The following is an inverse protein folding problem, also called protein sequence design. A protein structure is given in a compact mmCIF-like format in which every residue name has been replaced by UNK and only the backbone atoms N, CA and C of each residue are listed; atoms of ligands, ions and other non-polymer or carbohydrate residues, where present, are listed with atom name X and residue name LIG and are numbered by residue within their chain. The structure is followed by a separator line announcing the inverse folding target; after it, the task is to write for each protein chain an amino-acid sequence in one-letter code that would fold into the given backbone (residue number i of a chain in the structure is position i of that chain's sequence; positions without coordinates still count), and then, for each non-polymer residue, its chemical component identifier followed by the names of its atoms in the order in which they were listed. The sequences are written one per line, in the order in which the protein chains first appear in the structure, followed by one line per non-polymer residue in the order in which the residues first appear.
data_IF_607019535290
#
_entry.id   IF_607019535290
#
_cell.length_a   1.000
_cell.length_b   1.000
_cell.length_c   1.000
_cell.angle_alpha   90.00
_cell.angle_beta   90.00
_cell.angle_gamma   90.00
#
_symmetry.space_group_name_H-M   'P 1'
#
loop_
_entity.id
_entity.type
_entity.pdbx_description
1 polymer ?
#
# COMPACT_ATOMS: atom_id res chain seq x y z
N UNK A 1 7.43 -30.10 10.53
CA UNK A 1 8.57 -29.18 10.91
C UNK A 1 8.25 -27.94 11.51
N UNK A 2 8.58 -26.98 12.55
CA UNK A 2 8.50 -25.81 12.37
C UNK A 2 8.24 -24.70 10.95
N UNK A 3 7.32 -23.97 10.62
CA UNK A 3 7.30 -23.34 9.52
C UNK A 3 7.68 -22.12 10.14
N UNK A 4 8.37 -21.04 9.45
CA UNK A 4 9.06 -20.17 9.65
C UNK A 4 7.54 -18.76 9.54
N UNK A 5 7.29 -18.21 10.10
CA UNK A 5 6.62 -17.22 10.49
C UNK A 5 6.45 -15.60 9.47
N UNK A 6 5.87 -15.59 8.62
CA UNK A 6 6.22 -14.15 8.06
C UNK A 6 4.77 -13.21 8.59
N UNK A 7 4.83 -12.29 9.05
CA UNK A 7 3.63 -11.49 9.87
C UNK A 7 3.46 -10.09 8.74
N UNK A 8 2.77 -9.76 8.38
CA UNK A 8 2.28 -8.75 7.14
C UNK A 8 1.25 -7.91 7.40
N UNK A 9 1.10 -6.76 7.43
CA UNK A 9 0.56 -5.81 7.74
C UNK A 9 0.14 -5.06 6.28
N UNK A 10 -1.68 -5.34 5.75
CA UNK A 10 -1.69 -4.64 5.06
C UNK A 10 -2.07 -3.55 4.71
N UNK A 11 -2.59 -2.63 4.30
CA UNK A 11 -3.31 -1.48 3.62
C UNK A 11 -4.61 -1.74 4.38
N UNK A 12 -5.31 -0.52 5.34
CA UNK A 12 -6.05 -0.92 6.02
C UNK A 12 -7.58 -0.76 5.52
N UNK A 13 -7.54 0.48 4.59
CA UNK A 13 -8.91 1.47 3.89
C UNK A 13 -8.82 0.42 2.44
N UNK A 14 -9.03 -0.64 2.44
CA UNK A 14 -9.79 -1.05 1.44
C UNK A 14 -11.30 -1.29 0.82
N UNK A 15 -11.46 -1.31 -0.29
CA UNK A 15 -13.03 -1.44 -0.19
C UNK A 15 -13.42 -2.90 0.25
N UNK A 16 -14.42 -3.02 1.20
CA UNK A 16 -14.98 -4.42 1.40
C UNK A 16 -16.63 -4.29 0.72
N UNK A 17 -16.65 -4.91 -0.70
CA UNK A 17 -18.01 -4.82 -1.51
C UNK A 17 -18.81 -6.03 -0.94
N UNK A 18 -18.37 -7.28 -0.04
CA UNK A 18 -18.94 -8.15 0.90
C UNK A 18 -19.44 -8.12 2.22
N UNK A 19 -19.07 -6.44 2.49
CA UNK A 19 -19.39 -6.69 4.03
C UNK A 19 -18.64 -7.73 5.33
N UNK A 20 -17.59 -8.22 4.63
CA UNK A 20 -17.15 -9.44 5.59
C UNK A 20 -15.65 -8.77 6.45
N UNK A 21 -15.52 -7.25 6.20
CA UNK A 21 -14.03 -7.02 6.92
C UNK A 21 -13.09 -7.73 5.95
N UNK A 22 -13.16 -7.86 4.57
CA UNK A 22 -12.51 -8.46 3.83
C UNK A 22 -11.81 -9.73 4.16
N UNK A 23 -12.36 -10.22 4.93
CA UNK A 23 -11.92 -11.71 5.37
C UNK A 23 -11.70 -12.74 4.16
N UNK A 24 -12.49 -12.59 3.18
CA UNK A 24 -12.17 -13.37 2.08
C UNK A 24 -11.23 -12.99 1.33
N UNK A 25 -11.18 -12.01 1.28
CA UNK A 25 -9.59 -11.33 0.49
C UNK A 25 -8.35 -12.15 1.11
N UNK A 26 -8.31 -11.62 2.68
CA UNK A 26 -7.33 -11.94 3.43
C UNK A 26 -7.26 -13.85 2.99
N UNK A 27 -7.98 -14.71 3.01
CA UNK A 27 -7.74 -15.90 3.05
C UNK A 27 -7.43 -16.55 1.56
N UNK A 28 -7.91 -15.32 0.73
CA UNK A 28 -7.78 -15.92 -0.71
C UNK A 28 -5.76 -15.62 -0.96
N UNK A 29 -5.42 -14.24 -0.87
CA UNK A 29 -4.06 -13.89 -0.45
C UNK A 29 -3.39 -15.11 0.40
N UNK A 30 -3.61 -15.53 1.45
CA UNK A 30 -2.99 -16.64 2.47
C UNK A 30 -2.95 -17.82 1.51
N UNK A 31 -4.24 -18.56 1.22
CA UNK A 31 -4.54 -19.93 0.20
C UNK A 31 -3.18 -19.54 -1.12
N UNK A 32 -3.11 -18.63 -1.68
CA UNK A 32 -2.10 -18.35 -2.75
C UNK A 32 -0.82 -18.23 -2.77
N UNK A 33 -0.75 -17.73 -1.86
CA UNK A 33 0.55 -17.78 -1.18
C UNK A 33 1.12 -18.97 -0.61
N UNK A 34 0.57 -19.54 0.26
CA UNK A 34 0.82 -21.00 1.11
C UNK A 34 0.96 -21.77 -0.16
N UNK A 35 0.48 -22.00 -1.58
CA UNK A 35 0.59 -22.81 -2.54
C UNK A 35 2.10 -22.59 -3.26
N UNK A 36 2.47 -21.84 -3.07
CA UNK A 36 3.83 -21.33 -3.81
C UNK A 36 4.80 -21.55 -2.78
N UNK A 37 4.39 -21.24 -1.07
CA UNK A 37 5.24 -21.19 -0.85
C UNK A 37 5.21 -21.91 1.13
N UNK A 38 5.30 -23.37 0.76
CA UNK A 38 4.31 -24.58 1.71
C UNK A 38 4.98 -23.99 3.41
N UNK A 39 6.53 -23.84 3.09
CA UNK A 39 7.33 -23.89 4.15
C UNK A 39 7.41 -22.63 5.31
N UNK A 40 6.46 -21.36 4.04
CA UNK A 40 6.31 -20.09 5.02
C UNK A 40 4.79 -19.90 5.58
N UNK A 41 4.91 -19.78 6.81
CA UNK A 41 3.15 -19.62 7.42
C UNK A 41 2.93 -17.86 7.00
N UNK A 42 2.43 -17.33 6.45
CA UNK A 42 1.96 -16.44 6.04
C UNK A 42 0.85 -15.83 7.35
N UNK A 43 0.97 -14.77 8.12
CA UNK A 43 0.05 -13.96 9.46
C UNK A 43 -0.28 -12.84 8.60
N UNK A 44 -1.51 -12.69 8.16
CA UNK A 44 -2.04 -11.67 7.66
C UNK A 44 -2.26 -10.90 9.24
N UNK A 45 -2.34 -9.10 9.21
CA UNK A 45 -2.93 -8.69 9.98
C UNK A 45 -4.50 -8.88 9.88
N UNK A 46 -5.31 -8.85 10.68
CA UNK A 46 -6.88 -8.05 10.31
C UNK A 46 -7.04 -6.74 9.58
N UNK A 47 -7.80 -7.00 8.89
CA UNK A 47 -7.58 -5.22 8.08
C UNK A 47 -9.10 -4.77 9.56
N UNK A 48 -8.77 -3.23 9.68
CA UNK A 48 -9.73 -2.01 10.48
C UNK A 48 -9.48 -0.69 9.96
N UNK A 49 -10.62 -0.21 9.66
CA UNK A 49 -10.61 1.05 9.28
C UNK A 49 -10.44 2.14 10.24
N UNK A 50 -10.37 1.32 11.91
CA UNK A 50 -10.06 2.53 13.15
C UNK A 50 -8.64 2.62 13.22
N UNK A 51 -7.49 1.69 12.04
CA UNK A 51 -6.03 1.90 12.53
C UNK A 51 -6.03 3.46 12.23
N UNK A 52 -5.78 4.23 12.90
CA UNK A 52 -4.15 5.36 12.57
C UNK A 52 -3.13 5.43 11.84
N UNK A 53 -3.43 4.44 10.62
CA UNK A 53 -2.29 4.16 9.79
C UNK A 53 -1.40 5.61 9.43
N UNK A 54 -1.85 6.80 9.24
CA UNK A 54 -0.74 7.97 9.57
C UNK A 54 -0.69 8.43 10.71
N UNK A 55 -0.89 7.97 12.11
CA UNK A 55 -0.34 7.95 12.74
C UNK A 55 0.77 7.54 12.70
N UNK A 56 1.88 8.20 13.05
CA UNK A 56 3.85 7.74 12.81
C UNK A 56 3.87 6.57 14.76
N UNK A 57 3.31 7.10 15.45
CA UNK A 57 3.82 6.79 16.70
C UNK A 57 3.10 5.41 16.87
N UNK A 58 2.08 5.16 16.49
CA UNK A 58 1.47 3.89 16.40
C UNK A 58 1.83 2.41 15.39
N UNK A 59 2.49 3.65 13.69
CA UNK A 59 2.96 2.92 12.65
C UNK A 59 4.53 2.13 13.31
N UNK A 60 5.13 3.04 14.40
CA UNK A 60 5.65 2.38 14.73
C UNK A 60 6.30 1.99 15.63
N UNK A 61 5.19 1.21 16.09
CA UNK A 61 4.95 -0.31 16.69
C UNK A 61 4.58 -0.95 15.96
N UNK A 62 4.26 -0.89 14.84
CA UNK A 62 4.13 -1.95 13.63
C UNK A 62 5.47 -1.84 12.88
N UNK A 63 6.22 -1.42 13.20
CA UNK A 63 8.12 -1.78 12.47
C UNK A 63 9.04 -1.58 13.45
N UNK A 64 8.89 -2.73 14.40
CA UNK A 64 9.46 -1.99 15.49
C UNK A 64 10.47 -3.14 15.11
N UNK A 65 11.63 -2.61 15.24
CA UNK A 65 13.01 -3.47 14.88
C UNK A 65 13.58 -4.87 15.84
N UNK A 66 12.71 -5.03 17.13
CA UNK A 66 12.70 -6.14 18.08
C UNK A 66 12.26 -7.35 17.94
N UNK A 67 11.74 -7.21 16.46
CA UNK A 67 11.18 -8.71 16.14
C UNK A 67 9.29 -8.69 16.63
N UNK A 68 9.38 -7.82 17.82
CA UNK A 68 7.53 -7.85 18.01
C UNK A 68 6.95 -7.16 16.75
N UNK A 69 7.33 -6.67 15.99
CA UNK A 69 6.59 -5.71 14.97
C UNK A 69 5.82 -6.55 13.64
N UNK A 70 5.65 -6.40 12.92
CA UNK A 70 5.50 -6.92 11.40
C UNK A 70 6.71 -7.14 10.53
N UNK A 71 6.76 -7.88 9.64
CA UNK A 71 7.98 -7.56 8.76
C UNK A 71 8.16 -7.15 7.77
N UNK A 72 6.67 -7.20 7.04
CA UNK A 72 6.23 -6.75 5.89
C UNK A 72 5.28 -5.20 6.61
N UNK A 73 5.36 -4.27 6.19
CA UNK A 73 3.79 -3.08 6.41
C UNK A 73 3.79 -2.67 4.81
N UNK A 74 2.23 -2.53 4.15
CA UNK A 74 2.04 -1.95 3.21
C UNK A 74 1.81 -0.18 3.85
N UNK A 75 2.65 0.60 3.47
CA UNK A 75 2.48 1.96 3.39
C UNK A 75 1.75 2.87 2.81
N UNK A 76 1.40 4.02 2.69
CA UNK A 76 1.10 5.17 2.10
C UNK A 76 2.45 5.88 1.47
N UNK A 77 2.88 6.04 0.03
CA UNK A 77 3.94 6.91 0.30
C UNK A 77 3.82 8.07 0.62
N UNK A 78 2.82 8.82 0.84
CA UNK A 78 2.59 10.18 1.81
C UNK A 78 3.62 10.31 2.87
N UNK A 79 3.76 9.16 3.78
CA UNK A 79 4.52 9.08 5.61
C UNK A 79 5.57 8.40 5.12
N UNK A 80 6.19 7.72 3.66
CA UNK A 80 7.41 6.92 3.71
C UNK A 80 8.34 7.90 3.90
N UNK A 81 8.48 9.08 3.67
CA UNK A 81 9.50 10.32 3.52
C UNK A 81 10.24 10.21 5.64
N UNK A 82 8.80 10.94 6.34
CA UNK A 82 8.70 10.91 7.77
C UNK A 82 9.42 9.62 8.30
N UNK A 83 8.71 8.25 8.15
CA UNK A 83 9.71 6.80 8.49
C UNK A 83 10.99 6.51 8.07
N UNK A 84 11.54 7.20 6.72
CA UNK A 84 12.94 6.80 6.34
C UNK A 84 13.49 8.02 7.22
N UNK A 85 13.31 9.34 7.31
CA UNK A 85 14.21 10.39 7.97
C UNK A 85 13.76 9.94 9.53
N UNK A 86 13.10 9.19 10.39
CA UNK A 86 13.36 8.72 11.80
C UNK A 86 13.37 7.24 11.60
N UNK A 87 14.04 6.58 10.73
CA UNK A 87 15.21 5.47 10.69
C UNK A 87 14.10 3.88 10.56
N UNK A 88 12.81 3.88 10.56
CA UNK A 88 11.90 2.93 10.79
C UNK A 88 12.02 1.89 9.48
N UNK A 89 12.29 2.67 8.75
CA UNK A 89 12.49 2.17 7.02
C UNK A 89 13.60 1.78 6.45
N UNK A 90 14.38 0.79 6.35
CA UNK A 90 15.44 0.74 5.70
C UNK A 90 15.56 1.03 3.86
N UNK A 91 16.38 1.11 3.42
CA UNK A 91 16.21 1.22 1.84
C UNK A 91 16.45 -0.07 1.79
N UNK A 92 15.38 -0.69 0.46
CA UNK A 92 15.31 -1.86 -0.05
C UNK A 92 16.36 -2.45 -0.81
N UNK A 93 16.95 -3.78 -0.84
CA UNK A 93 17.93 -4.27 -2.15
C UNK A 93 16.74 -4.83 -2.79
N UNK A 94 16.48 -3.75 -4.11
CA UNK A 94 15.66 -4.21 -5.21
C UNK A 94 16.64 -4.35 -6.40
N UNK A 95 16.41 -5.55 -6.57
CA UNK A 95 17.18 -6.59 -8.20
C UNK A 95 16.30 -5.55 -8.94
N UNK A 96 17.38 -4.38 -9.54
CA UNK A 96 17.21 -3.54 -11.20
C UNK A 96 16.22 -4.22 -12.20
N UNK A 97 16.58 -5.15 -12.17
CA UNK A 97 15.76 -5.93 -12.86
C UNK A 97 13.72 -5.57 -12.92
N UNK A 98 14.01 -5.85 -11.69
CA UNK A 98 12.65 -5.46 -11.35
C UNK A 98 11.75 -4.49 -11.20
N UNK A 99 11.99 -3.44 -11.66
CA UNK A 99 11.97 -2.33 -11.79
C UNK A 99 11.28 -1.49 -12.96
N UNK A 100 11.77 -2.28 -14.10
CA UNK A 100 11.49 -2.47 -15.74
C UNK A 100 9.78 -1.79 -15.66
N UNK A 101 9.34 -2.47 -15.20
CA UNK A 101 7.64 -2.53 -15.68
C UNK A 101 6.75 -1.91 -14.65
N UNK A 102 7.43 -1.12 -13.97
CA UNK A 102 7.01 -0.05 -13.20
C UNK A 102 6.91 0.99 -13.51
N UNK A 103 5.36 1.98 -13.35
CA UNK A 103 4.88 3.25 -13.52
C UNK A 103 5.89 4.39 -13.01
N UNK A 104 5.67 5.51 -13.66
CA UNK A 104 6.94 6.62 -13.43
C UNK A 104 6.78 7.00 -11.89
N UNK A 105 5.44 7.31 -12.11
CA UNK A 105 5.16 7.52 -10.61
C UNK A 105 5.27 7.21 -9.58
N UNK A 106 4.55 5.88 -9.74
CA UNK A 106 5.11 4.64 -8.61
C UNK A 106 6.20 4.48 -8.26
N UNK A 107 7.01 4.42 -9.31
CA UNK A 107 8.77 4.36 -9.01
C UNK A 107 8.89 5.83 -8.19
N UNK A 108 8.97 7.04 -8.58
CA UNK A 108 8.98 8.27 -8.08
C UNK A 108 8.67 7.94 -6.21
N UNK A 109 7.69 7.31 -6.45
CA UNK A 109 6.77 7.86 -4.81
C UNK A 109 7.42 6.84 -3.88
N UNK A 110 8.40 5.75 -3.96
CA UNK A 110 9.12 5.18 -3.60
C UNK A 110 10.83 5.20 -3.25
N UNK A 111 11.28 6.74 -3.85
CA UNK A 111 12.11 6.91 -4.03
C UNK A 111 12.56 8.08 -3.31
N UNK A 112 13.99 8.02 -2.49
CA UNK A 112 14.31 9.20 -1.34
C UNK A 112 15.99 9.29 -1.78
N UNK A 113 16.47 10.36 -2.21
CA UNK A 113 17.70 10.65 -1.77
C UNK A 113 18.38 9.61 -2.96
N UNK A 114 17.94 9.05 -3.67
CA UNK A 114 18.34 8.11 -4.55
C UNK A 114 18.73 6.47 -4.14
N UNK A 115 17.97 6.12 -3.44
CA UNK A 115 17.13 5.20 -2.71
C UNK A 115 15.89 4.00 -2.93
N UNK A 116 15.95 3.39 -3.13
CA UNK A 116 14.24 2.77 -2.99
C UNK A 116 13.84 2.13 -1.62
N UNK A 117 12.64 2.00 -1.03
CA UNK A 117 12.42 2.08 0.32
C UNK A 117 11.87 1.28 0.04
N UNK A 118 10.65 0.86 -0.94
CA UNK A 118 9.43 -0.19 -1.08
C UNK A 118 9.24 -0.73 -2.37
N UNK A 119 8.50 -1.63 -2.23
CA UNK A 119 7.82 -2.30 -3.71
C UNK A 119 5.99 -0.98 -3.92
N UNK A 120 6.28 -0.64 -5.07
CA UNK A 120 4.87 0.08 -5.27
C UNK A 120 3.75 -1.01 -5.46
N UNK A 121 2.71 -1.44 -4.60
CA UNK A 121 1.54 -2.28 -4.90
C UNK A 121 0.48 -1.45 -5.17
N UNK A 122 -0.43 -0.30 -4.64
CA UNK A 122 -1.43 0.10 -5.05
C UNK A 122 -1.08 1.59 -6.15
N UNK A 123 -1.82 2.14 -6.91
CA UNK A 123 -2.09 3.61 -7.80
C UNK A 123 -3.57 3.96 -7.03
N UNK A 124 -4.05 4.86 -6.44
CA UNK A 124 -5.04 5.85 -6.16
C UNK A 124 -4.83 6.76 -6.37
N UNK A 125 -5.58 7.67 -6.94
CA UNK A 125 -6.03 9.18 -7.38
C UNK A 125 -7.63 8.84 -7.51
N UNK A 126 -7.81 10.66 -7.36
CA UNK A 126 -8.84 10.85 -7.40
C UNK A 126 -9.49 10.61 -9.02
N UNK A 127 -10.39 10.04 -9.37
CA UNK A 127 -11.12 9.64 -10.38
C UNK A 127 -12.26 10.33 -10.80
N UNK A 128 -12.26 10.48 -11.88
CA UNK A 128 -13.70 11.46 -12.41
C UNK A 128 -15.22 10.84 -13.17
N UNK A 129 -15.61 9.96 -12.49
CA UNK A 129 -16.77 9.28 -13.40
C UNK A 129 -17.96 10.36 -13.88
N UNK A 130 -18.18 10.01 -15.18
CA UNK A 130 -19.33 10.94 -15.55
C UNK A 130 -19.90 10.20 -16.83
N UNK A 131 -21.07 10.83 -16.99
CA UNK A 131 -21.36 10.61 -18.24
C UNK A 131 -22.03 11.92 -19.29
N UNK A 132 -21.70 12.95 -18.62
CA UNK A 132 -21.80 14.44 -19.37
C UNK A 132 -20.33 14.72 -19.64
N UNK A 133 -20.76 14.85 -21.37
CA UNK A 133 -20.01 14.86 -22.63
C UNK A 133 -19.07 16.40 -22.21
N UNK A 134 -19.60 17.79 -21.75
CA UNK A 134 -19.15 18.64 -21.02
C UNK A 134 -18.45 18.24 -19.96
N UNK A 135 -18.17 17.74 -18.98
CA UNK A 135 -17.46 17.19 -18.03
C UNK A 135 -16.37 15.95 -18.71
N UNK A 136 -16.49 15.17 -19.31
CA UNK A 136 -15.59 14.42 -19.67
C UNK A 136 -15.20 15.10 -20.15
N UNK A 137 -15.00 16.03 -21.37
CA UNK A 137 -14.06 17.12 -22.04
C UNK A 137 -13.00 18.24 -21.01
N UNK A 138 -13.49 18.22 -20.12
CA UNK A 138 -12.98 18.94 -18.78
C UNK A 138 -11.96 18.63 -18.80
N UNK A 139 -10.16 19.13 -19.22
CA UNK A 139 -9.13 18.86 -18.93
C UNK A 139 -8.84 19.29 -17.40
N UNK A 140 -8.92 20.47 -17.23
CA UNK A 140 -8.25 21.05 -15.92
C UNK A 140 -9.70 21.63 -14.70
N UNK A 141 -9.31 22.01 -13.53
CA UNK A 141 -10.55 22.27 -12.73
C UNK A 141 -11.25 23.34 -13.19
N UNK A 142 -10.80 24.21 -13.56
CA UNK A 142 -11.58 25.43 -14.32
C UNK A 142 -12.31 25.41 -15.11
N UNK A 143 -11.94 24.12 -16.35
CA UNK A 143 -12.82 23.42 -17.05
C UNK A 143 -14.15 22.82 -16.53
N UNK A 144 -13.42 21.68 -15.47
CA UNK A 144 -14.08 20.96 -15.11
C UNK A 144 -15.51 21.85 -14.11
N UNK A 145 -15.26 22.67 -13.56
CA UNK A 145 -16.16 24.31 -12.72
C UNK A 145 -17.11 24.63 -14.12
N UNK A 146 -16.34 24.80 -15.01
CA UNK A 146 -17.47 25.46 -15.93
C UNK A 146 -18.12 24.54 -16.86
N UNK A 147 -17.87 23.02 -16.84
CA UNK A 147 -18.76 22.20 -17.72
C UNK A 147 -19.54 21.96 -15.89
N UNK A 148 -19.73 22.15 -15.06
CA UNK A 148 -20.62 22.15 -13.96
C UNK A 148 -21.45 23.38 -13.41
N UNK A 149 -20.94 24.36 -14.18
CA UNK A 149 -21.79 25.73 -14.06
C UNK A 149 -22.60 25.52 -15.53
N UNK A 150 -24.24 26.04 -15.23
CA UNK A 150 -25.42 26.02 -16.07
C UNK A 150 -25.42 24.84 -16.54
#
# INVERSE_FOLDING_TARGET
MNKIALKVALYPSLPDPSGDNNTGLLQFITDEFNKVYPDIALQLRPLSINDSFYDLDLLSKWLMADGTGYDIVEIDTLILGDLVNIGLVAPQFINSTSQADWHIAANMAVHINNAVYGFPHLMCTYFLFTRGERIAAASTIDQLIAALGD
#
